data_IF_004811587501
#
_entry.id   IF_004811587501
#
_cell.length_a   1.000
_cell.length_b   1.000
_cell.length_c   1.000
_cell.angle_alpha   90.00
_cell.angle_beta   90.00
_cell.angle_gamma   90.00
#
_symmetry.space_group_name_H-M   'P 1'
#
loop_
_entity.id
_entity.type
_entity.pdbx_description
1 polymer ?
#
# COMPACT_ATOMS: atom_id res chain seq x y z
N UNK A 1 -7.07 6.00 -20.97
CA UNK A 1 -7.32 5.65 -19.75
C UNK A 1 -5.59 5.54 -18.58
N UNK A 2 -5.89 6.44 -17.81
CA UNK A 2 -4.57 7.24 -16.84
C UNK A 2 -4.07 5.70 -15.93
N UNK A 3 -2.91 5.72 -16.21
CA UNK A 3 -2.25 4.82 -15.31
C UNK A 3 -1.39 5.10 -14.13
N UNK A 4 -1.30 4.40 -13.15
CA UNK A 4 -1.04 4.91 -11.73
C UNK A 4 -0.02 3.55 -11.70
N UNK A 5 1.69 4.11 -11.02
CA UNK A 5 2.25 3.31 -11.47
C UNK A 5 3.41 3.31 -10.14
N UNK A 6 3.47 2.46 -9.12
CA UNK A 6 4.39 2.58 -8.05
C UNK A 6 4.87 1.04 -7.57
N UNK A 7 6.59 0.98 -6.77
CA UNK A 7 6.49 -0.44 -6.14
C UNK A 7 6.02 -0.56 -5.08
N UNK A 8 5.61 -1.52 -4.35
CA UNK A 8 5.63 -1.72 -2.97
C UNK A 8 6.83 -1.52 -2.21
N UNK A 9 7.69 -1.56 -2.68
CA UNK A 9 8.92 -0.75 -1.43
C UNK A 9 8.69 0.44 -1.25
N UNK A 10 7.65 1.51 -2.38
CA UNK A 10 7.56 2.69 -1.66
C UNK A 10 6.56 3.10 -0.36
N UNK A 11 5.70 2.33 -0.13
CA UNK A 11 5.09 1.95 0.93
C UNK A 11 5.75 1.32 2.18
N UNK A 12 7.16 1.08 1.73
CA UNK A 12 7.67 0.66 2.97
C UNK A 12 8.53 1.63 3.72
N UNK A 13 8.31 2.15 5.13
CA UNK A 13 8.70 3.51 5.25
C UNK A 13 9.52 3.40 6.77
N UNK A 14 10.39 4.14 7.23
CA UNK A 14 11.01 4.32 8.73
C UNK A 14 9.82 4.47 9.53
N UNK A 15 8.97 5.53 8.81
CA UNK A 15 7.83 6.13 10.06
C UNK A 15 6.28 5.25 9.79
N UNK A 16 5.99 5.17 10.97
CA UNK A 16 4.65 4.60 11.19
C UNK A 16 3.80 5.42 10.51
N UNK A 17 2.60 4.30 9.70
CA UNK A 17 1.71 5.45 9.39
C UNK A 17 1.80 6.07 7.99
N UNK A 18 3.32 6.17 7.45
CA UNK A 18 3.38 6.81 5.89
C UNK A 18 3.12 6.51 4.86
N UNK A 19 3.26 4.91 5.19
CA UNK A 19 2.90 3.91 3.86
C UNK A 19 1.24 3.81 3.88
N UNK A 20 0.62 3.62 4.67
CA UNK A 20 -0.96 3.44 4.91
C UNK A 20 -1.37 5.36 4.57
N UNK A 21 -0.81 6.28 4.53
CA UNK A 21 -1.37 7.61 4.05
C UNK A 21 -0.97 7.68 2.30
N UNK A 22 0.08 6.89 2.04
CA UNK A 22 0.43 6.87 0.70
C UNK A 22 -0.30 5.85 -0.23
N UNK A 23 -1.11 4.91 0.07
CA UNK A 23 -1.79 4.29 -0.22
C UNK A 23 -3.32 4.54 -0.26
N UNK A 24 -3.95 5.64 0.94
CA UNK A 24 -5.12 6.39 0.47
C UNK A 24 -5.15 7.45 -0.83
N UNK A 25 -3.92 7.79 -0.38
CA UNK A 25 -3.69 9.30 -1.23
C UNK A 25 -3.93 9.10 -2.95
N UNK A 26 -3.24 7.55 -3.30
CA UNK A 26 -2.82 6.66 -4.64
C UNK A 26 -4.63 6.56 -4.84
N UNK A 27 -4.78 5.48 -4.23
CA UNK A 27 -6.69 5.53 -3.96
C UNK A 27 -7.25 6.53 -4.66
N UNK A 28 -7.33 7.49 -4.20
CA UNK A 28 -8.06 9.06 -4.03
C UNK A 28 -7.85 9.20 -5.03
N UNK A 29 -6.54 9.59 -5.73
CA UNK A 29 -6.06 10.33 -7.02
C UNK A 29 -6.72 8.99 -8.03
N UNK A 30 -6.86 7.61 -7.87
CA UNK A 30 -7.38 7.17 -9.23
C UNK A 30 -8.70 6.78 -8.91
N UNK A 31 -9.44 6.86 -7.67
CA UNK A 31 -10.92 7.47 -7.97
C UNK A 31 -11.48 8.40 -8.66
N UNK A 32 -11.08 9.62 -8.36
CA UNK A 32 -11.30 10.66 -9.19
C UNK A 32 -10.99 10.83 -10.73
N UNK A 33 -9.96 10.17 -11.26
CA UNK A 33 -9.72 9.95 -12.61
C UNK A 33 -9.88 8.92 -13.42
N UNK A 34 -11.17 7.93 -12.64
CA UNK A 34 -11.81 6.71 -13.09
C UNK A 34 -12.55 7.36 -14.12
N UNK A 35 -12.18 5.99 -15.50
CA UNK A 35 -11.73 4.70 -15.58
C UNK A 35 -10.01 4.71 -15.64
N UNK A 36 -9.55 3.95 -14.72
CA UNK A 36 -8.06 4.46 -14.56
C UNK A 36 -7.48 2.77 -14.28
N UNK A 37 -6.06 2.68 -14.54
CA UNK A 37 -5.29 1.71 -13.69
C UNK A 37 -4.10 1.43 -12.90
N UNK A 38 -4.44 1.22 -11.89
CA UNK A 38 -3.44 1.00 -10.64
C UNK A 38 -2.52 -0.08 -11.02
N UNK A 39 -1.03 0.30 -11.20
CA UNK A 39 -0.01 -1.11 -11.16
C UNK A 39 0.84 -1.20 -9.90
N UNK A 40 1.02 -1.82 -9.44
CA UNK A 40 1.73 -2.00 -7.93
C UNK A 40 2.33 -3.05 -8.31
N UNK A 41 4.10 -2.81 -8.26
CA UNK A 41 5.29 -4.01 -8.40
C UNK A 41 5.42 -4.23 -7.34
N UNK A 42 6.37 -5.17 -7.37
CA UNK A 42 6.73 -5.84 -5.97
C UNK A 42 5.96 -5.73 -4.55
N UNK A 43 4.69 -6.15 -5.06
CA UNK A 43 3.71 -6.03 -3.69
C UNK A 43 3.92 -7.13 -2.77
N UNK A 44 5.12 -7.98 -3.04
CA UNK A 44 5.26 -8.85 -1.72
C UNK A 44 6.27 -8.05 -0.78
N UNK A 45 6.76 -7.14 -0.52
CA UNK A 45 7.64 -6.19 -0.16
C UNK A 45 6.40 -5.30 0.98
N UNK A 46 5.33 -5.29 1.10
CA UNK A 46 4.18 -5.45 2.24
C UNK A 46 3.36 -6.36 2.10
N UNK A 47 3.01 -7.00 0.72
CA UNK A 47 2.35 -8.81 1.57
C UNK A 47 2.77 -9.46 2.03
N UNK A 48 3.41 -9.34 3.20
CA UNK A 48 4.83 -10.60 3.72
C UNK A 48 3.39 -11.08 4.72
N UNK A 49 3.32 -12.81 4.88
CA UNK A 49 2.60 -13.51 5.51
C UNK A 49 2.47 -12.70 6.98
N UNK A 50 1.02 -13.13 7.60
CA UNK A 50 1.47 -12.75 9.19
C UNK A 50 1.42 -14.07 9.75
N UNK A 51 3.16 -13.76 9.85
CA UNK A 51 3.65 -14.60 10.49
C UNK A 51 3.39 -14.16 12.12
N UNK A 52 3.19 -15.38 13.01
CA UNK A 52 2.50 -14.70 14.87
C UNK A 52 3.73 -14.27 15.37
N UNK A 53 4.78 -13.99 15.49
CA UNK A 53 5.70 -13.43 15.83
C UNK A 53 5.19 -11.99 16.67
N UNK A 54 4.43 -12.18 17.61
CA UNK A 54 4.35 -10.78 18.34
C UNK A 54 5.29 -10.06 18.52
N UNK A 55 6.04 -8.80 17.86
CA UNK A 55 7.21 -7.88 17.73
C UNK A 55 7.37 -7.33 17.02
N UNK A 56 6.95 -6.73 15.97
CA UNK A 56 7.64 -6.51 14.81
C UNK A 56 7.44 -5.86 13.13
N UNK A 57 5.96 -5.81 12.88
CA UNK A 57 5.30 -5.71 12.32
C UNK A 57 3.94 -4.67 12.23
N UNK A 58 4.29 -3.46 12.99
CA UNK A 58 2.94 -2.78 13.06
C UNK A 58 2.99 -1.70 11.30
N UNK A 59 3.86 -1.54 11.26
CA UNK A 59 3.78 -0.35 10.00
C UNK A 59 3.62 -0.95 8.69
N UNK A 60 4.29 -2.34 8.36
CA UNK A 60 3.68 -3.17 7.09
C UNK A 60 2.65 -3.84 7.08
N UNK A 61 2.18 -4.27 7.87
CA UNK A 61 0.51 -4.23 8.84
C UNK A 61 -0.49 -3.16 8.47
N UNK A 62 -0.28 -2.20 9.13
CA UNK A 62 -0.75 -1.03 8.58
C UNK A 62 -1.24 -0.56 7.22
N UNK A 63 -0.20 -0.29 6.70
CA UNK A 63 -0.22 -0.46 5.13
C UNK A 63 -0.17 -1.30 4.08
N UNK A 64 -0.77 -2.89 4.59
CA UNK A 64 -1.31 -3.52 3.98
C UNK A 64 -2.91 -3.56 4.60
N UNK A 65 -2.84 -3.52 5.41
CA UNK A 65 -4.62 -3.00 5.99
C UNK A 65 -5.07 -1.85 5.61
N UNK A 66 -4.79 -1.24 4.99
CA UNK A 66 -5.08 -0.12 4.08
C UNK A 66 -5.38 -0.33 2.97
N UNK A 67 -3.82 -1.00 2.21
CA UNK A 67 -4.14 -2.03 0.65
C UNK A 67 -5.88 -2.23 0.47
N UNK A 68 -5.71 -3.49 2.04
CA UNK A 68 -7.05 -4.23 1.47
C UNK A 68 -8.83 -3.51 1.53
N UNK A 69 -7.93 -2.24 2.13
CA UNK A 69 -9.38 -1.49 2.77
C UNK A 69 -9.92 -0.70 1.33
N UNK A 70 -8.84 -0.55 0.49
CA UNK A 70 -9.20 1.11 -0.45
C UNK A 70 -9.93 -0.13 -1.89
N UNK A 71 -9.10 -1.17 -1.80
CA UNK A 71 -9.20 -2.43 -3.28
C UNK A 71 -11.20 -2.79 -2.98
#
# INVERSE_FOLDING_TARGET
VPFFSMSGSEFVEMFVGMGASKVRDLFRQAKEKAPCIVFIDEIDAIGKKRDGQLGGNDEREQTLNQLLTEM
#
